data_IF_056842161383
#
_entry.id   IF_056842161383
#
_cell.length_a   1.000
_cell.length_b   1.000
_cell.length_c   1.000
_cell.angle_alpha   90.00
_cell.angle_beta   90.00
_cell.angle_gamma   90.00
#
_symmetry.space_group_name_H-M   'P 1'
#
loop_
_entity.id
_entity.type
_entity.pdbx_description
1 polymer ?
#
# COMPACT_ATOMS: atom_id res chain seq x y z
N UNK A 1 3.39 -15.69 6.22
CA UNK A 1 4.66 -14.87 6.66
C UNK A 1 5.18 -14.73 7.98
N UNK A 2 6.25 -15.72 8.92
CA UNK A 2 6.23 -15.51 10.30
C UNK A 2 7.00 -13.79 10.41
N UNK A 3 7.35 -13.40 9.36
CA UNK A 3 8.07 -12.11 9.91
C UNK A 3 7.24 -11.25 9.29
N UNK A 4 6.37 -10.86 8.67
CA UNK A 4 5.38 -10.01 8.35
C UNK A 4 4.74 -9.51 9.23
N UNK A 5 4.50 -7.97 10.28
CA UNK A 5 3.25 -8.16 11.14
C UNK A 5 2.06 -7.78 10.99
N UNK A 6 2.19 -7.20 9.91
CA UNK A 6 0.69 -6.73 8.89
C UNK A 6 0.32 -7.52 7.64
N UNK A 7 0.30 -8.73 7.56
CA UNK A 7 -0.11 -9.55 6.71
C UNK A 7 -1.88 -9.72 6.60
N UNK A 8 -2.35 -9.42 7.51
CA UNK A 8 -3.77 -8.71 6.57
C UNK A 8 -3.99 -7.43 7.40
N UNK A 9 -5.22 -6.89 7.13
CA UNK A 9 -4.89 -5.36 7.03
C UNK A 9 -6.19 -5.39 8.53
N UNK A 10 -7.04 -6.17 9.14
CA UNK A 10 -7.19 -7.07 10.43
C UNK A 10 -5.99 -6.98 12.07
N UNK A 11 -4.54 -7.60 11.50
CA UNK A 11 -3.54 -7.57 12.01
C UNK A 11 -3.03 -6.18 12.28
N UNK A 12 -3.37 -4.75 11.09
CA UNK A 12 -2.69 -4.13 11.29
C UNK A 12 -4.10 -2.68 11.71
N UNK A 13 -5.01 -2.93 11.86
CA UNK A 13 -6.04 -2.23 12.68
C UNK A 13 -6.15 -2.67 14.07
N UNK A 14 -5.96 -3.71 14.25
CA UNK A 14 -5.71 -4.27 15.53
C UNK A 14 -4.46 -3.56 16.73
N UNK A 15 -3.37 -3.40 15.31
CA UNK A 15 -2.13 -2.74 15.96
C UNK A 15 -2.24 -1.54 16.42
N UNK A 16 -2.62 -0.94 15.67
CA UNK A 16 -3.36 0.93 15.15
C UNK A 16 -3.90 1.34 16.35
N UNK A 17 -4.66 0.39 17.17
CA UNK A 17 -5.05 1.00 18.36
C UNK A 17 -4.39 0.55 19.69
N UNK A 18 -3.17 0.26 19.60
CA UNK A 18 -2.22 -0.18 20.57
C UNK A 18 -1.33 0.63 21.15
N UNK A 19 -0.84 0.97 22.11
CA UNK A 19 -0.19 2.42 22.94
C UNK A 19 1.35 2.34 21.77
N UNK A 20 1.65 1.05 21.25
CA UNK A 20 3.02 1.16 19.69
C UNK A 20 2.73 2.12 18.91
N UNK A 21 1.27 1.78 18.65
CA UNK A 21 1.25 2.71 16.94
C UNK A 21 1.43 4.08 17.11
N UNK A 22 1.62 5.25 17.93
CA UNK A 22 1.42 6.32 17.91
C UNK A 22 3.32 6.59 18.15
N UNK A 23 4.30 5.95 18.91
CA UNK A 23 5.42 5.88 18.76
C UNK A 23 6.16 5.16 17.61
N UNK A 24 5.46 4.23 16.64
CA UNK A 24 6.11 3.68 15.65
C UNK A 24 5.82 4.64 14.65
N UNK A 25 4.70 5.61 14.41
CA UNK A 25 4.40 6.23 13.26
C UNK A 25 4.84 7.54 13.50
N UNK A 26 5.41 7.40 14.32
CA UNK A 26 6.04 8.84 14.84
C UNK A 26 7.48 8.73 14.26
N UNK A 27 8.39 7.42 14.30
CA UNK A 27 9.59 7.16 14.33
C UNK A 27 9.50 6.60 12.80
N UNK A 28 8.68 5.79 11.90
CA UNK A 28 8.76 5.61 10.73
C UNK A 28 7.69 5.92 9.63
N UNK A 29 6.84 6.70 10.29
CA UNK A 29 6.28 7.55 9.00
C UNK A 29 4.87 7.01 9.20
N UNK A 30 4.18 7.39 8.28
CA UNK A 30 2.58 7.71 8.20
C UNK A 30 2.03 6.27 7.50
N UNK A 31 3.01 5.49 6.59
CA UNK A 31 2.91 4.44 6.22
C UNK A 31 3.45 2.71 6.87
N UNK A 32 3.23 2.31 8.30
CA UNK A 32 4.20 1.80 8.81
C UNK A 32 3.86 0.37 8.52
N UNK A 33 2.61 0.25 7.85
CA UNK A 33 2.75 -1.40 7.30
C UNK A 33 3.17 -1.93 5.91
N UNK A 34 3.79 -0.73 5.49
CA UNK A 34 5.29 -1.10 4.42
C UNK A 34 6.21 -1.71 5.08
N UNK A 35 6.13 -3.03 4.92
CA UNK A 35 7.53 -3.71 6.09
C UNK A 35 8.27 -4.32 4.69
N UNK A 36 9.93 -4.46 5.15
CA UNK A 36 10.50 -5.11 4.20
C UNK A 36 10.75 -7.08 4.61
N UNK A 37 10.79 -7.62 4.37
CA UNK A 37 10.90 -9.02 4.39
C UNK A 37 10.81 -9.67 5.60
N UNK A 38 11.74 -8.73 6.49
CA UNK A 38 11.82 -9.11 8.03
C UNK A 38 10.97 -8.43 8.99
N UNK A 39 9.72 -7.72 7.96
CA UNK A 39 9.08 -7.30 8.97
C UNK A 39 9.50 -5.74 9.42
N UNK A 40 11.07 -5.11 9.25
CA UNK A 40 11.49 -3.59 9.49
C UNK A 40 10.69 -2.89 8.73
N UNK A 41 10.91 -1.16 8.88
CA UNK A 41 10.12 -0.54 8.04
C UNK A 41 10.98 0.24 7.05
N UNK A 42 10.09 0.39 5.86
CA UNK A 42 10.92 0.51 4.87
C UNK A 42 11.43 2.37 4.47
N UNK A 43 12.61 2.23 3.99
CA UNK A 43 13.49 3.34 3.76
C UNK A 43 12.29 4.27 3.59
N UNK A 44 12.19 6.02 3.55
CA UNK A 44 11.67 6.89 2.98
C UNK A 44 11.96 7.07 1.47
N UNK A 45 13.15 6.97 1.43
CA UNK A 45 13.30 6.85 -0.30
C UNK A 45 12.90 5.77 -1.26
N UNK A 46 12.31 4.49 -0.80
CA UNK A 46 11.67 4.00 -1.21
C UNK A 46 10.55 3.78 -1.13
N UNK A 47 9.72 4.06 -0.38
CA UNK A 47 8.43 4.46 0.05
C UNK A 47 8.13 5.68 -0.84
N UNK A 48 8.80 6.61 -1.03
CA UNK A 48 8.84 7.70 -2.07
C UNK A 48 8.40 7.17 -3.35
N UNK A 49 9.77 6.47 -4.04
CA UNK A 49 9.53 6.03 -5.20
C UNK A 49 8.80 4.43 -5.27
N UNK A 50 7.93 3.77 -4.45
CA UNK A 50 6.56 3.43 -4.73
C UNK A 50 5.37 4.58 -4.77
N UNK A 51 5.31 5.09 -4.09
CA UNK A 51 4.50 6.63 -3.84
C UNK A 51 4.33 6.88 -5.47
N UNK A 52 5.82 7.23 -6.04
CA UNK A 52 5.70 8.15 -7.43
C UNK A 52 4.92 7.14 -8.64
N UNK A 53 5.57 6.05 -8.49
CA UNK A 53 5.22 5.02 -9.59
C UNK A 53 3.29 4.55 -9.47
N UNK A 54 2.99 4.48 -8.32
CA UNK A 54 2.17 4.08 -7.80
C UNK A 54 0.94 5.63 -8.32
N UNK A 55 1.53 6.63 -8.90
CA UNK A 55 0.79 8.05 -8.61
C UNK A 55 0.89 7.81 -10.38
N UNK A 56 2.33 7.80 -11.05
CA UNK A 56 2.52 7.55 -12.77
C UNK A 56 1.01 6.43 -12.71
N UNK A 57 0.63 5.58 -12.65
CA UNK A 57 -0.06 4.36 -12.98
C UNK A 57 -1.67 5.22 -12.89
N UNK A 58 -1.69 5.98 -11.76
CA UNK A 58 -2.95 6.36 -11.58
C UNK A 58 -3.41 7.57 -12.53
N UNK A 59 -2.39 8.30 -13.12
CA UNK A 59 -2.72 9.02 -13.97
C UNK A 59 -2.75 8.25 -15.14
N UNK A 60 -2.26 7.77 -15.78
CA UNK A 60 -1.76 6.87 -16.91
C UNK A 60 -3.60 5.86 -17.03
N UNK A 61 -4.53 5.94 -16.08
CA UNK A 61 -5.64 5.33 -15.66
C UNK A 61 -6.71 6.71 -15.54
N UNK A 62 -6.58 7.82 -15.80
CA UNK A 62 -6.95 9.02 -15.97
C UNK A 62 -7.24 9.38 -17.22
N UNK A 63 -5.73 9.09 -17.72
CA UNK A 63 -5.88 9.74 -19.44
C UNK A 63 -6.52 9.00 -20.47
N UNK A 64 -6.97 7.80 -19.92
CA UNK A 64 -7.72 6.45 -20.32
C UNK A 64 -9.17 6.19 -19.67
N UNK A 65 -9.44 7.13 -19.40
CA UNK A 65 -10.66 7.21 -18.69
C UNK A 65 -11.14 6.03 -18.12
N UNK A 66 -10.31 5.11 -17.61
CA UNK A 66 -10.53 4.01 -16.98
C UNK A 66 -10.20 4.29 -15.07
N UNK A 67 -9.76 5.40 -14.53
CA UNK A 67 -9.51 5.56 -13.57
C UNK A 67 -11.42 6.17 -12.83
N UNK A 68 -11.34 5.20 -11.58
CA UNK A 68 -12.81 5.29 -11.07
C UNK A 68 -12.63 6.69 -10.28
N UNK A 69 -14.28 6.72 -9.72
CA UNK A 69 -14.46 7.77 -9.02
C UNK A 69 -13.34 7.96 -7.71
N UNK A 70 -13.59 6.69 -6.67
CA UNK A 70 -13.31 6.47 -6.00
C UNK A 70 -12.36 5.15 -5.81
N UNK A 71 -10.79 5.08 -5.29
CA UNK A 71 -10.65 3.27 -5.13
C UNK A 71 -11.49 2.59 -5.25
N UNK A 72 -12.52 2.66 -3.85
CA UNK A 72 -13.51 1.84 -3.66
C UNK A 72 -14.24 1.76 -4.58
N UNK A 73 -14.48 2.27 -5.17
CA UNK A 73 -15.39 1.91 -6.60
C UNK A 73 -14.39 1.35 -7.99
N UNK A 74 -13.20 0.68 -7.99
CA UNK A 74 -12.69 0.53 -8.49
C UNK A 74 -13.33 -0.83 -9.09
N UNK A 75 -13.31 -1.14 -10.74
CA UNK A 75 -13.56 -2.37 -11.00
C UNK A 75 -12.18 -3.39 -11.16
N UNK A 76 -12.56 -4.66 -11.22
CA UNK A 76 -11.73 -5.61 -10.52
C UNK A 76 -10.11 -5.54 -11.55
N UNK A 77 -10.56 -5.19 -12.52
CA UNK A 77 -9.77 -5.16 -13.98
C UNK A 77 -8.84 -4.29 -13.61
N UNK A 78 -9.53 -3.01 -12.94
CA UNK A 78 -8.85 -1.73 -13.06
C UNK A 78 -7.66 -1.97 -11.54
N UNK A 79 -8.37 -3.16 -10.50
CA UNK A 79 -7.20 -3.07 -9.34
C UNK A 79 -6.01 -4.21 -9.78
N UNK A 80 -6.44 -5.16 -10.39
CA UNK A 80 -5.76 -6.19 -11.10
C UNK A 80 -4.41 -5.92 -12.24
N UNK A 81 -4.66 -4.91 -12.80
CA UNK A 81 -3.91 -3.67 -13.71
C UNK A 81 -3.11 -2.98 -13.13
N UNK A 82 -3.65 -2.23 -11.69
CA UNK A 82 -2.45 -1.57 -11.00
C UNK A 82 -1.41 -2.38 -10.48
N UNK A 83 -2.29 -3.67 -9.63
CA UNK A 83 -1.40 -4.84 -8.50
C UNK A 83 -0.12 -5.43 -10.25
N UNK A 84 -0.62 -5.39 -11.05
CA UNK A 84 0.41 -6.02 -11.67
C UNK A 84 1.54 -4.85 -12.41
N UNK A 85 1.14 -3.93 -11.86
CA UNK A 85 2.25 -2.70 -12.03
C UNK A 85 2.93 -2.35 -11.08
N UNK A 86 2.33 -2.57 -10.04
CA UNK A 86 3.09 -1.73 -8.36
C UNK A 86 4.00 -3.23 -8.09
N UNK A 87 3.75 -4.13 -8.16
CA UNK A 87 4.07 -5.56 -7.46
C UNK A 87 4.98 -5.96 -7.78
N UNK A 88 5.57 -6.33 -9.34
CA UNK A 88 6.59 -6.28 -9.75
C UNK A 88 8.05 -5.38 -9.61
N UNK A 89 7.20 -4.36 -9.69
CA UNK A 89 8.64 -3.36 -9.64
C UNK A 89 8.89 -3.34 -8.04
N UNK A 90 7.89 -3.06 -6.76
CA UNK A 90 7.52 -3.01 -5.33
C UNK A 90 6.83 -4.07 -4.33
N UNK A 91 7.56 -5.48 -4.38
CA UNK A 91 7.51 -6.48 -4.36
C UNK A 91 7.22 -6.47 -2.82
N UNK A 92 7.06 -5.37 -1.90
CA UNK A 92 6.93 -5.34 -0.83
C UNK A 92 5.58 -5.00 -0.55
N UNK A 93 4.94 -4.16 -1.32
CA UNK A 93 3.77 -4.06 -1.31
C UNK A 93 2.83 -5.28 -1.88
N UNK A 94 3.37 -6.11 -2.15
CA UNK A 94 2.58 -7.71 -1.81
C UNK A 94 2.68 -8.54 -1.00
N UNK A 95 3.94 -8.23 0.06
CA UNK A 95 4.03 -9.02 1.68
C UNK A 95 2.87 -8.36 2.55
N UNK A 96 1.83 -9.15 1.76
CA UNK A 96 0.59 -8.85 2.41
C UNK A 96 -0.70 -9.94 1.72
N UNK A 97 -2.18 -10.24 2.44
CA UNK A 97 -2.83 -11.01 1.80
C UNK A 97 -3.63 -10.03 0.80
N UNK A 98 -4.50 -10.55 -0.17
CA UNK A 98 -5.52 -9.77 -0.95
C UNK A 98 -4.80 -8.20 -1.19
N UNK A 99 -3.23 -8.18 -1.47
CA UNK A 99 -3.13 -6.76 -2.02
C UNK A 99 -3.64 -5.53 -1.00
N UNK A 100 -3.99 -5.74 0.25
CA UNK A 100 -4.39 -4.47 1.07
C UNK A 100 -3.60 -3.75 1.17
N UNK A 101 -2.21 -3.88 1.54
CA UNK A 101 -1.04 -2.78 1.47
C UNK A 101 -1.39 -1.63 0.08
N UNK A 102 -1.63 -2.26 -1.05
CA UNK A 102 -1.86 -1.17 -1.78
C UNK A 102 -3.21 -1.13 -2.04
N UNK A 103 -4.08 -1.46 -1.83
CA UNK A 103 -6.04 -1.05 -1.80
C UNK A 103 -5.87 0.87 -0.87
N UNK A 104 -5.19 0.31 0.82
CA UNK A 104 -4.99 1.26 1.67
C UNK A 104 -4.28 2.70 1.64
N UNK A 105 -2.57 2.12 0.11
CA UNK A 105 -2.29 3.66 -0.11
C UNK A 105 -3.74 4.02 -1.21
N UNK A 106 -3.82 3.37 -1.83
CA UNK A 106 -4.81 4.08 -3.15
C UNK A 106 -5.90 4.54 -2.35
N UNK A 107 -6.68 3.89 -1.57
CA UNK A 107 -7.85 4.37 -0.98
C UNK A 107 -7.72 5.45 -0.38
N UNK A 108 -6.53 6.04 0.51
CA UNK A 108 -6.02 6.96 1.00
C UNK A 108 -5.42 8.55 0.13
N UNK A 109 -5.44 8.22 -1.13
CA UNK A 109 -4.25 8.69 -2.10
C UNK A 109 -5.56 9.30 -3.89
N UNK A 110 -6.31 8.39 -3.69
CA UNK A 110 -6.80 8.36 -5.51
C UNK A 110 -8.27 8.58 -4.98
N UNK A 111 -8.65 9.86 -5.37
CA UNK A 111 -10.32 10.21 -6.33
C UNK A 111 -10.59 10.50 -7.34
#
# INVERSE_FOLDING_TARGET
HPQIRFWSQSDYKKWEKGPEAQATITTCGPLPYLEDYDGSPLPEATVTAMMKKMRAIWQGFKCRTLAPKTWGSALDFVRDSFNLEVVPEFPQMGLCDNFWKVDAVATARYS
#
